data_IF_859073604031
#
_entry.id   IF_859073604031
#
_cell.length_a   1.000
_cell.length_b   1.000
_cell.length_c   1.000
_cell.angle_alpha   90.00
_cell.angle_beta   90.00
_cell.angle_gamma   90.00
#
_symmetry.space_group_name_H-M   'P 1'
#
loop_
_entity.id
_entity.type
_entity.pdbx_description
1 polymer ?
#
# COMPACT_ATOMS: atom_id res chain seq x y z
N UNK A 1 5.25 3.58 -22.88
CA UNK A 1 4.18 3.33 -21.87
C UNK A 1 4.76 4.26 -21.18
N UNK A 2 5.30 4.18 -20.62
CA UNK A 2 5.97 5.08 -19.14
C UNK A 2 5.55 6.60 -19.16
N UNK A 3 5.89 7.31 -20.53
CA UNK A 3 5.19 8.46 -20.42
C UNK A 3 3.71 8.86 -20.81
N UNK A 4 3.15 7.73 -21.26
CA UNK A 4 1.57 7.93 -20.75
C UNK A 4 0.88 7.48 -19.44
N UNK A 5 1.27 6.53 -19.32
CA UNK A 5 1.04 6.28 -17.53
C UNK A 5 1.70 7.80 -16.62
N UNK A 6 2.61 8.76 -16.57
CA UNK A 6 2.94 9.82 -16.22
C UNK A 6 2.04 10.74 -16.51
N UNK A 7 2.60 11.15 -17.82
CA UNK A 7 1.12 11.96 -18.22
C UNK A 7 -0.15 12.26 -17.45
N UNK A 8 -0.84 10.51 -17.88
CA UNK A 8 -1.70 10.18 -17.32
C UNK A 8 -2.34 10.84 -15.69
N UNK A 9 -1.64 10.72 -15.10
CA UNK A 9 -1.70 10.53 -13.18
C UNK A 9 -1.63 11.81 -13.37
N UNK A 10 -0.95 12.78 -13.74
CA UNK A 10 -0.61 14.25 -13.50
C UNK A 10 -2.33 14.76 -14.42
N UNK A 11 -2.46 14.38 -15.29
CA UNK A 11 -4.01 14.65 -15.83
C UNK A 11 -5.07 14.82 -15.00
N UNK A 12 -5.34 13.42 -14.61
CA UNK A 12 -6.03 13.18 -13.73
C UNK A 12 -6.29 13.43 -12.24
N UNK A 13 -5.10 14.21 -11.44
CA UNK A 13 -4.84 14.71 -10.88
C UNK A 13 -5.64 16.20 -10.81
N UNK A 14 -4.76 16.63 -11.57
CA UNK A 14 -5.19 18.37 -12.48
C UNK A 14 -6.84 18.44 -12.16
N UNK A 15 -7.60 17.34 -13.00
CA UNK A 15 -9.31 17.24 -12.86
C UNK A 15 -9.73 17.24 -12.23
N UNK A 16 -8.89 16.72 -10.69
CA UNK A 16 -9.56 16.49 -9.36
C UNK A 16 -10.12 14.94 -9.35
N UNK A 17 -9.58 13.75 -10.42
CA UNK A 17 -10.35 12.31 -9.87
C UNK A 17 -9.26 12.08 -9.22
N UNK A 18 -8.41 12.51 -8.81
CA UNK A 18 -7.67 11.82 -7.58
C UNK A 18 -7.21 12.46 -6.28
N UNK A 19 -8.13 13.42 -5.96
CA UNK A 19 -8.32 13.82 -4.90
C UNK A 19 -8.18 13.05 -3.55
N UNK A 20 -7.38 13.39 -2.63
CA UNK A 20 -6.62 13.07 -1.67
C UNK A 20 -4.99 11.95 -1.75
N UNK A 21 -4.70 11.63 -3.41
CA UNK A 21 -3.95 11.03 -3.76
C UNK A 21 -2.39 11.57 -3.22
N UNK A 22 -2.05 10.79 -2.45
CA UNK A 22 -0.31 11.32 -1.75
C UNK A 22 0.61 11.27 -2.57
N UNK A 23 0.60 10.17 -3.22
CA UNK A 23 2.01 9.27 -4.04
C UNK A 23 1.21 8.43 -5.01
N UNK A 24 1.61 7.98 -6.19
CA UNK A 24 1.76 6.37 -6.73
C UNK A 24 3.46 6.71 -7.50
N UNK A 25 3.87 4.88 -7.34
CA UNK A 25 4.70 4.76 -7.54
C UNK A 25 4.01 3.16 -8.38
N UNK A 26 4.40 3.30 -9.84
CA UNK A 26 4.00 2.15 -10.52
C UNK A 26 5.16 0.91 -11.13
N UNK A 27 5.56 0.08 -10.49
CA UNK A 27 6.93 -0.85 -11.08
C UNK A 27 6.00 -1.99 -11.69
N UNK A 28 6.36 -2.35 -13.11
CA UNK A 28 6.20 -3.58 -13.59
C UNK A 28 7.54 -4.40 -14.09
N UNK A 29 8.07 -5.74 -14.15
CA UNK A 29 8.82 -6.27 -14.32
C UNK A 29 10.34 -5.61 -13.75
N UNK A 30 10.44 -5.07 -12.58
CA UNK A 30 11.34 -3.95 -11.68
C UNK A 30 11.48 -2.91 -12.52
N UNK A 31 11.34 -2.21 -13.61
CA UNK A 31 10.93 -1.10 -13.54
C UNK A 31 10.15 -0.45 -13.75
N UNK A 32 10.31 1.23 -13.14
CA UNK A 32 9.54 1.77 -12.93
C UNK A 32 8.59 2.69 -13.98
N UNK A 33 7.55 2.97 -14.14
CA UNK A 33 6.63 3.09 -14.79
C UNK A 33 6.18 4.36 -15.16
N UNK A 34 5.76 4.77 -13.57
CA UNK A 34 5.25 5.50 -12.95
C UNK A 34 5.89 6.19 -11.80
N UNK A 35 6.40 7.83 -11.17
CA UNK A 35 6.41 8.12 -10.23
C UNK A 35 5.91 9.42 -10.10
N UNK A 36 4.76 9.64 -8.92
CA UNK A 36 4.28 10.92 -8.28
C UNK A 36 4.00 10.87 -7.02
N UNK A 37 4.54 11.82 -6.70
CA UNK A 37 4.47 12.86 -5.47
C UNK A 37 3.21 14.04 -5.13
N UNK A 38 1.95 14.12 -4.87
CA UNK A 38 0.77 15.46 -4.55
C UNK A 38 1.20 16.07 -3.22
N UNK A 39 0.63 17.10 -3.40
CA UNK A 39 1.09 17.82 -2.13
C UNK A 39 -0.90 17.40 -1.36
N UNK A 40 -0.92 16.97 -0.15
CA UNK A 40 -2.37 16.97 0.50
C UNK A 40 -2.10 16.71 1.78
N UNK A 41 -3.07 16.65 2.33
CA UNK A 41 -3.93 16.53 4.23
C UNK A 41 -3.52 15.43 4.49
N UNK A 42 -2.21 15.17 5.52
CA UNK A 42 -1.85 14.46 6.09
C UNK A 42 -1.90 13.92 7.34
N UNK A 43 -2.16 12.79 7.65
CA UNK A 43 -2.74 12.53 9.02
C UNK A 43 -1.36 11.47 9.63
N UNK A 44 -1.48 11.65 11.41
CA UNK A 44 -0.51 10.39 11.99
C UNK A 44 -1.82 9.60 13.42
N UNK A 45 -2.04 8.52 13.29
CA UNK A 45 -3.23 7.94 13.75
C UNK A 45 -3.79 8.72 14.61
N UNK A 46 -5.09 9.81 13.53
CA UNK A 46 -6.09 10.48 13.57
C UNK A 46 -5.55 12.07 14.15
N UNK A 47 -4.18 11.83 14.43
CA UNK A 47 -3.64 13.35 14.38
C UNK A 47 -3.09 14.04 13.29
N UNK A 48 -4.42 15.22 12.63
CA UNK A 48 -3.96 16.10 11.40
C UNK A 48 -2.38 16.47 11.86
N UNK A 49 -1.95 16.52 10.49
CA UNK A 49 -0.84 17.17 10.05
C UNK A 49 -0.40 18.24 9.34
N UNK A 50 -1.69 18.47 8.85
CA UNK A 50 -2.02 19.98 7.83
C UNK A 50 -2.07 19.36 6.20
N UNK A 51 -1.71 20.35 5.78
CA UNK A 51 -1.23 20.22 4.36
C UNK A 51 -0.04 19.69 4.10
N UNK A 52 1.07 18.97 3.72
CA UNK A 52 2.02 18.85 2.95
C UNK A 52 2.46 18.27 2.16
N UNK A 53 3.76 18.78 1.40
CA UNK A 53 4.30 18.33 0.35
C UNK A 53 4.99 16.83 0.45
N UNK A 54 4.41 16.24 -0.06
CA UNK A 54 4.63 14.61 0.22
C UNK A 54 6.12 14.37 -0.81
N UNK A 55 6.94 13.06 -0.60
CA UNK A 55 8.05 12.55 -1.19
C UNK A 55 8.56 11.46 -1.02
N UNK A 56 9.18 10.80 -1.58
CA UNK A 56 9.36 8.86 -1.70
C UNK A 56 10.00 8.73 -0.32
N UNK A 57 10.38 9.74 0.80
CA UNK A 57 11.18 9.81 1.79
C UNK A 57 10.25 9.54 2.64
N UNK A 58 8.82 10.85 2.29
CA UNK A 58 7.99 11.09 3.50
C UNK A 58 7.23 9.77 4.56
N UNK A 59 7.21 10.04 5.50
CA UNK A 59 6.42 8.73 6.50
C UNK A 59 5.17 9.12 6.13
N UNK A 60 4.43 7.64 6.11
CA UNK A 60 2.57 7.66 5.83
C UNK A 60 2.15 7.10 6.67
N UNK A 61 1.18 7.09 7.35
CA UNK A 61 0.10 6.32 8.22
C UNK A 61 -0.51 5.51 7.29
N UNK A 62 -0.06 4.31 7.09
CA UNK A 62 -0.26 3.20 5.60
C UNK A 62 -1.74 2.41 6.38
N UNK A 63 -2.05 2.64 7.58
CA UNK A 63 -3.21 1.65 8.28
C UNK A 63 -2.99 0.51 8.01
N UNK A 64 -4.26 -0.20 7.26
CA UNK A 64 -4.55 -1.39 6.76
C UNK A 64 -3.65 -2.02 5.48
N UNK A 65 -2.81 -1.11 4.92
CA UNK A 65 -2.47 -1.67 4.17
C UNK A 65 -1.05 -2.51 4.55
N UNK A 66 -0.87 -2.37 6.04
CA UNK A 66 -0.01 -3.14 6.82
C UNK A 66 -0.39 -4.60 6.56
N UNK A 67 -1.58 -4.74 6.67
CA UNK A 67 -1.92 -6.31 6.74
C UNK A 67 -1.41 -7.34 5.03
N UNK A 68 -1.36 -6.40 4.10
CA UNK A 68 -0.74 -7.16 3.16
C UNK A 68 0.51 -7.75 3.23
N UNK A 69 1.43 -6.99 3.94
CA UNK A 69 3.01 -7.35 4.48
C UNK A 69 2.54 -8.26 5.37
N UNK A 70 2.01 -8.06 6.43
CA UNK A 70 1.46 -9.22 7.44
C UNK A 70 1.59 -10.81 6.80
N UNK A 71 0.28 -10.42 6.33
CA UNK A 71 0.19 -12.01 5.52
C UNK A 71 0.98 -12.20 4.24
N UNK A 72 1.93 -11.75 3.89
CA UNK A 72 2.66 -11.96 3.02
C UNK A 72 3.93 -12.85 3.43
N UNK A 73 4.26 -11.92 4.81
CA UNK A 73 5.04 -12.75 5.90
C UNK A 73 5.01 -13.95 6.37
N UNK A 74 3.34 -13.86 6.60
CA UNK A 74 2.38 -14.98 7.19
C UNK A 74 2.46 -16.49 6.17
N UNK A 75 2.45 -16.09 4.64
CA UNK A 75 2.22 -17.03 3.87
C UNK A 75 3.83 -17.69 3.69
N UNK A 76 4.84 -17.13 3.64
CA UNK A 76 5.81 -17.72 3.80
C UNK A 76 6.40 -18.64 4.80
N UNK A 77 6.15 -17.63 6.26
CA UNK A 77 6.11 -19.12 7.33
C UNK A 77 5.02 -20.01 7.09
N UNK A 78 3.95 -19.88 6.68
CA UNK A 78 2.78 -20.78 6.74
C UNK A 78 3.54 -22.40 5.75
N UNK A 79 4.21 -21.57 3.95
CA UNK A 79 5.12 -22.46 3.07
C UNK A 79 6.57 -23.15 3.78
N UNK A 80 6.86 -22.48 4.49
CA UNK A 80 7.84 -22.93 5.66
C UNK A 80 7.85 -24.04 6.20
N UNK A 81 6.51 -24.56 6.47
CA UNK A 81 6.15 -25.46 8.05
C UNK A 81 6.21 -24.62 8.78
N UNK A 82 6.52 -23.76 9.36
CA UNK A 82 7.34 -23.04 10.84
C UNK A 82 6.11 -22.25 11.28
N UNK A 83 4.68 -22.61 11.54
CA UNK A 83 3.56 -21.71 11.65
C UNK A 83 2.42 -23.23 11.38
N UNK A 84 1.62 -23.57 11.89
CA UNK A 84 0.11 -24.25 12.12
C UNK A 84 -0.81 -23.53 11.17
N UNK A 85 -1.11 -23.96 10.08
CA UNK A 85 -2.39 -23.28 9.35
C UNK A 85 -3.56 -23.55 10.30
N UNK A 86 -4.24 -22.05 10.48
CA UNK A 86 -5.88 -22.17 11.22
C UNK A 86 -6.31 -23.23 11.22
N UNK A 87 -6.86 -23.48 10.05
CA UNK A 87 -7.77 -24.18 9.63
C UNK A 87 -7.59 -25.75 9.95
N UNK A 88 -6.19 -25.96 10.09
CA UNK A 88 -5.46 -26.98 10.75
C UNK A 88 -5.71 -27.53 11.93
N UNK A 89 -5.68 -26.34 12.23
CA UNK A 89 -5.99 -26.36 13.71
C UNK A 89 -6.99 -26.69 14.50
N UNK A 90 -8.43 -25.59 14.17
CA UNK A 90 -9.50 -25.70 14.52
C UNK A 90 -10.32 -27.19 13.86
N UNK A 91 -9.97 -27.95 13.06
CA UNK A 91 -10.25 -29.06 12.88
C UNK A 91 -10.00 -30.29 13.33
N UNK A 92 -9.01 -30.31 14.43
CA UNK A 92 -8.07 -31.06 14.95
C UNK A 92 -8.75 -30.82 16.75
N UNK A 93 -9.13 -29.58 16.88
CA UNK A 93 -9.49 -29.30 18.59
C UNK A 93 -11.24 -29.05 18.34
N UNK A 94 -12.14 -29.42 17.30
CA UNK A 94 -13.78 -29.19 17.59
C UNK A 94 -14.01 -30.26 17.99
N UNK A 95 -14.73 -30.67 19.30
CA UNK A 95 -15.68 -31.69 19.46
C UNK A 95 -17.14 -32.02 17.98
N UNK A 96 -16.58 -33.35 18.00
CA UNK A 96 -17.99 -33.58 17.05
C UNK A 96 -19.28 -33.49 18.05
#
# INVERSE_FOLDING_TARGET
MDAILQTGIEKAHQAGELNGLHGVLIIHKGETLAEHYFSGADERWGRTLGVRKLTATSLHDLRSVTQSLVCRLYGIVLAEGRCRGWMTAWFRSSPS
#
